data_IF_647094444271
#
_entry.id   IF_647094444271
#
_cell.length_a   1.000
_cell.length_b   1.000
_cell.length_c   1.000
_cell.angle_alpha   90.00
_cell.angle_beta   90.00
_cell.angle_gamma   90.00
#
_symmetry.space_group_name_H-M   'P 1'
#
loop_
_entity.id
_entity.type
_entity.pdbx_description
1 polymer ?
#
# COMPACT_ATOMS: atom_id res chain seq x y z
N UNK A 1 13.04 15.64 2.92
CA UNK A 1 11.86 14.51 2.24
C UNK A 1 10.82 13.53 3.09
N UNK A 2 10.92 14.00 4.63
CA UNK A 2 9.43 13.76 5.58
C UNK A 2 7.97 14.58 5.13
N UNK A 3 8.64 15.56 4.37
CA UNK A 3 7.15 16.47 3.84
C UNK A 3 6.20 15.57 3.05
N UNK A 4 6.47 15.14 1.82
CA UNK A 4 5.67 14.47 0.97
C UNK A 4 5.41 12.86 1.31
N UNK A 5 5.61 12.23 2.50
CA UNK A 5 4.61 10.78 2.20
C UNK A 5 3.76 11.91 3.82
N UNK A 6 3.85 12.71 4.40
CA UNK A 6 2.90 13.10 5.47
C UNK A 6 1.80 14.00 4.67
N UNK A 7 1.89 14.50 3.19
CA UNK A 7 1.17 14.76 2.42
C UNK A 7 -0.05 13.68 1.80
N UNK A 8 0.79 12.61 1.34
CA UNK A 8 -0.17 11.35 1.06
C UNK A 8 -1.35 10.80 1.69
N UNK A 9 -0.35 10.93 3.29
CA UNK A 9 -0.72 9.97 4.57
C UNK A 9 -1.92 10.60 4.72
N UNK A 10 -1.90 12.07 4.80
CA UNK A 10 -3.58 13.45 5.33
C UNK A 10 -4.25 13.04 3.94
N UNK A 11 -4.09 12.74 2.91
CA UNK A 11 -4.84 12.51 1.66
C UNK A 11 -5.37 10.89 1.74
N UNK A 12 -4.85 10.17 1.95
CA UNK A 12 -5.06 8.70 2.49
C UNK A 12 -5.97 8.67 3.44
N UNK A 13 -5.70 9.68 4.46
CA UNK A 13 -7.02 9.18 5.59
C UNK A 13 -7.98 10.16 5.32
N UNK A 14 -7.97 11.05 4.47
CA UNK A 14 -9.08 11.74 3.91
C UNK A 14 -9.78 11.13 3.24
N UNK A 15 -9.24 10.16 2.38
CA UNK A 15 -9.94 9.76 1.21
C UNK A 15 -11.08 8.51 1.60
N UNK A 16 -10.14 7.79 2.83
CA UNK A 16 -10.32 6.30 4.03
C UNK A 16 -11.70 6.87 4.14
N UNK A 17 -11.67 8.10 5.16
CA UNK A 17 -12.85 8.64 6.17
C UNK A 17 -14.00 9.16 5.21
N UNK A 18 -13.88 9.42 3.75
CA UNK A 18 -15.00 9.69 2.92
C UNK A 18 -15.52 7.76 2.44
N UNK A 19 -15.19 7.01 2.64
CA UNK A 19 -15.85 5.91 2.34
C UNK A 19 -16.78 5.59 3.65
N UNK A 20 -16.16 5.90 4.64
CA UNK A 20 -16.98 5.67 5.81
C UNK A 20 -18.27 6.67 5.77
N UNK A 21 -18.10 8.31 4.77
CA UNK A 21 -18.99 8.88 4.55
C UNK A 21 -20.56 7.92 3.78
N UNK A 22 -19.42 7.32 3.29
CA UNK A 22 -20.51 6.87 1.93
C UNK A 22 -21.47 5.77 2.58
N UNK A 23 -20.78 4.96 3.69
CA UNK A 23 -21.55 3.81 4.89
C UNK A 23 -22.76 4.85 5.29
N UNK A 24 -22.41 6.15 5.99
CA UNK A 24 -23.87 6.46 6.78
C UNK A 24 -25.11 7.07 5.54
N UNK A 25 -24.30 7.26 4.25
CA UNK A 25 -25.43 8.23 3.73
C UNK A 25 -26.43 7.09 2.59
N UNK A 26 -26.20 5.92 3.40
CA UNK A 26 -27.59 4.67 2.78
C UNK A 26 -27.17 4.54 1.08
N UNK A 27 -25.99 4.28 0.91
CA UNK A 27 -25.59 3.86 -0.94
C UNK A 27 -25.79 2.42 -1.02
N UNK A 28 -27.16 2.23 -1.81
CA UNK A 28 -27.28 0.73 -1.97
C UNK A 28 -26.34 -0.28 -1.87
N UNK A 29 -26.72 -1.61 -1.67
CA UNK A 29 -26.26 -2.84 -1.64
C UNK A 29 -25.58 -3.10 -3.41
N UNK A 30 -26.14 -2.54 -4.29
CA UNK A 30 -25.61 -2.64 -5.73
C UNK A 30 -24.78 -1.53 -6.15
N UNK A 31 -24.38 -0.74 -5.12
CA UNK A 31 -22.69 -0.53 -5.42
C UNK A 31 -21.68 -0.89 -4.15
N UNK A 32 -22.41 -0.95 -3.51
CA UNK A 32 -21.54 -2.20 -2.14
C UNK A 32 -20.98 -3.03 -3.13
N UNK A 33 -21.41 -3.79 -4.00
CA UNK A 33 -21.14 -4.90 -4.45
C UNK A 33 -19.71 -4.61 -5.33
N UNK A 34 -19.77 -3.68 -5.94
CA UNK A 34 -18.98 -3.06 -6.77
C UNK A 34 -17.39 -2.66 -6.07
N UNK A 35 -17.39 -2.71 -5.05
CA UNK A 35 -16.16 -1.67 -4.20
C UNK A 35 -15.48 -3.41 -3.45
N UNK A 36 -16.01 -4.27 -3.98
CA UNK A 36 -15.12 -5.87 -3.20
C UNK A 36 -13.94 -6.15 -4.71
N UNK A 37 -13.31 -5.32 -4.86
CA UNK A 37 -11.87 -5.38 -5.60
C UNK A 37 -10.83 -6.33 -5.43
N UNK A 38 -10.94 -7.81 -6.23
CA UNK A 38 -9.56 -8.29 -5.81
C UNK A 38 -8.19 -7.60 -5.87
N UNK A 39 -7.66 -7.75 -4.58
CA UNK A 39 -6.33 -6.97 -4.61
C UNK A 39 -5.05 -7.54 -5.78
N UNK A 40 -5.74 -9.04 -6.29
CA UNK A 40 -4.46 -9.47 -7.49
C UNK A 40 -4.77 -8.32 -8.58
N UNK A 41 -5.48 -7.80 -8.61
CA UNK A 41 -5.61 -6.59 -10.12
C UNK A 41 -4.22 -5.93 -9.91
N UNK A 42 -4.23 -5.15 -8.82
CA UNK A 42 -3.24 -4.51 -8.34
C UNK A 42 -1.89 -5.01 -7.75
N UNK A 43 -1.44 -6.12 -7.55
CA UNK A 43 -0.25 -6.58 -7.68
C UNK A 43 0.70 -6.38 -8.77
N UNK A 44 1.76 -6.20 -7.71
CA UNK A 44 3.14 -6.03 -9.16
C UNK A 44 4.05 -7.29 -8.84
N UNK A 45 3.54 -8.54 -9.77
CA UNK A 45 4.31 -9.73 -9.50
C UNK A 45 5.97 -9.59 -8.66
N UNK A 46 6.34 -10.49 -7.80
CA UNK A 46 7.84 -10.68 -7.38
C UNK A 46 8.94 -10.78 -8.72
N UNK A 47 8.12 -10.92 -9.64
CA UNK A 47 9.31 -10.88 -11.08
C UNK A 47 9.79 -9.75 -10.80
N UNK A 48 8.81 -8.44 -10.91
CA UNK A 48 9.30 -6.94 -11.37
C UNK A 48 9.62 -6.63 -10.04
N UNK A 49 9.86 -7.02 -8.83
CA UNK A 49 9.74 -6.73 -7.67
C UNK A 49 11.38 -6.30 -7.22
N UNK A 50 12.24 -5.62 -6.66
CA UNK A 50 13.25 -6.04 -6.47
C UNK A 50 12.81 -6.39 -4.97
N UNK A 51 13.93 -7.26 -4.37
CA UNK A 51 13.77 -8.05 -3.07
C UNK A 51 15.38 -7.97 -2.92
N UNK A 52 15.17 -8.87 -1.21
CA UNK A 52 17.06 -8.84 -0.72
C UNK A 52 16.50 -10.06 0.15
N UNK A 53 18.03 -11.17 -0.05
CA UNK A 53 17.59 -12.56 1.05
C UNK A 53 17.90 -11.86 2.30
N UNK A 54 17.60 -12.65 3.08
CA UNK A 54 18.00 -12.50 4.93
C UNK A 54 19.52 -12.32 4.94
N UNK A 55 19.57 -13.54 4.00
CA UNK A 55 21.10 -14.03 4.44
C UNK A 55 22.27 -13.12 3.11
N UNK A 56 21.68 -11.93 2.44
CA UNK A 56 22.43 -10.83 1.92
C UNK A 56 23.16 -10.31 3.07
N UNK A 57 24.53 -9.90 2.93
CA UNK A 57 25.42 -9.00 3.68
C UNK A 57 24.33 -7.41 3.07
N UNK A 58 24.83 -6.74 4.77
CA UNK A 58 24.34 -5.16 5.04
C UNK A 58 24.78 -4.12 3.70
N UNK A 59 26.06 -4.88 2.93
CA UNK A 59 26.49 -3.73 2.48
C UNK A 59 26.25 -4.03 0.50
N UNK A 60 25.48 -5.27 0.47
CA UNK A 60 24.83 -5.90 -0.60
C UNK A 60 23.97 -5.54 -0.76
N UNK A 61 22.86 -5.14 0.35
CA UNK A 61 21.42 -4.79 0.33
C UNK A 61 21.23 -3.29 0.52
N UNK A 62 22.00 -2.68 0.92
CA UNK A 62 22.20 -0.76 0.64
C UNK A 62 22.90 -0.49 -0.47
N UNK A 63 23.76 -1.41 -1.54
CA UNK A 63 23.96 -1.29 -2.79
C UNK A 63 22.37 -1.57 -3.98
N UNK A 64 21.93 -2.85 -3.65
CA UNK A 64 20.57 -2.60 -4.12
C UNK A 64 19.37 -1.65 -4.05
N UNK A 65 19.45 -1.17 -2.61
CA UNK A 65 18.25 0.43 -2.03
C UNK A 65 18.87 1.34 -3.53
N UNK A 66 20.38 1.73 -2.80
CA UNK A 66 21.19 2.97 -3.20
C UNK A 66 20.96 3.20 -4.93
N UNK A 67 21.37 1.74 -5.68
CA UNK A 67 21.19 1.89 -7.16
C UNK A 67 19.62 1.94 -7.52
N UNK A 68 18.76 1.97 -7.02
CA UNK A 68 17.41 1.85 -7.82
C UNK A 68 16.85 2.79 -6.86
N UNK A 69 17.02 3.50 -5.47
CA UNK A 69 16.44 4.77 -5.35
C UNK A 69 15.47 4.60 -4.69
N UNK A 70 15.27 3.07 -3.88
CA UNK A 70 14.34 2.98 -3.05
C UNK A 70 13.98 3.16 -1.68
N UNK A 71 13.32 3.01 -1.39
CA UNK A 71 12.86 3.73 0.14
C UNK A 71 12.60 2.44 0.88
N UNK A 72 12.19 1.47 0.31
CA UNK A 72 12.05 -0.07 1.24
C UNK A 72 11.87 -1.17 0.04
N UNK A 73 13.05 -2.12 0.70
CA UNK A 73 12.57 -3.35 -0.34
C UNK A 73 12.10 -5.00 0.56
N UNK A 74 11.39 -5.63 0.47
CA UNK A 74 10.94 -6.92 0.96
C UNK A 74 12.15 -7.51 0.76
N UNK A 75 12.22 -8.40 2.00
CA UNK A 75 12.79 -9.21 2.83
C UNK A 75 12.71 -10.29 2.63
N UNK A 76 13.30 -11.50 1.69
CA UNK A 76 12.79 -13.10 2.00
C UNK A 76 13.57 -14.03 2.31
N UNK A 77 13.54 -15.21 3.00
CA UNK A 77 14.21 -16.50 3.07
C UNK A 77 14.60 -17.01 2.13
N UNK A 78 15.23 -18.02 2.36
CA UNK A 78 15.81 -19.64 1.21
C UNK A 78 14.46 -19.95 0.98
N UNK A 79 13.73 -19.94 1.32
CA UNK A 79 12.48 -20.56 0.82
C UNK A 79 11.47 -19.79 0.48
N UNK A 80 12.01 -18.50 0.16
CA UNK A 80 11.17 -17.43 -0.63
C UNK A 80 9.88 -17.01 -0.13
N UNK A 81 9.67 -17.16 1.12
CA UNK A 81 9.37 -16.89 2.61
C UNK A 81 8.83 -15.36 2.93
N UNK A 82 8.29 -14.40 2.66
CA UNK A 82 8.48 -13.21 3.23
C UNK A 82 9.21 -13.14 4.87
N UNK A 83 9.65 -12.66 5.54
CA UNK A 83 10.23 -12.58 6.42
C UNK A 83 9.92 -11.26 7.17
N UNK A 84 10.05 -10.25 6.25
CA UNK A 84 10.21 -8.35 6.55
C UNK A 84 10.63 -7.78 5.33
N UNK A 85 10.51 -6.27 5.60
CA UNK A 85 10.72 -5.07 4.81
C UNK A 85 12.01 -4.33 5.70
N UNK A 86 13.08 -3.82 4.59
CA UNK A 86 14.34 -2.92 5.35
C UNK A 86 13.87 -1.64 4.31
N UNK A 87 13.74 -0.55 5.39
CA UNK A 87 13.83 0.68 4.46
C UNK A 87 15.49 1.40 5.07
N UNK A 88 15.50 2.48 3.68
CA UNK A 88 16.80 3.15 4.34
C UNK A 88 16.71 3.44 5.57
N UNK A 89 16.18 4.41 6.35
CA UNK A 89 15.61 4.13 7.72
C UNK A 89 16.55 3.62 8.46
N UNK A 90 16.07 2.40 7.95
CA UNK A 90 16.58 1.47 9.00
C UNK A 90 18.37 0.90 9.00
N UNK A 91 18.47 1.06 7.12
CA UNK A 91 20.45 0.96 7.23
C UNK A 91 20.96 2.50 7.72
N UNK A 92 20.29 3.36 8.10
CA UNK A 92 20.60 4.61 8.85
C UNK A 92 21.08 4.45 10.28
N UNK A 93 19.64 3.97 10.50
CA UNK A 93 19.79 3.66 12.31
C UNK A 93 20.97 2.44 12.15
N UNK A 94 20.91 1.79 11.70
CA UNK A 94 21.92 0.08 12.47
C UNK A 94 23.50 0.93 11.79
N UNK A 95 23.59 1.53 11.14
CA UNK A 95 25.04 2.11 10.60
C UNK A 95 25.67 2.80 11.53
N UNK A 96 24.86 3.74 12.69
CA UNK A 96 25.02 4.83 13.47
C UNK A 96 25.06 3.85 14.91
N UNK A 97 23.92 2.84 15.03
CA UNK A 97 24.10 2.34 16.34
C UNK A 97 24.82 1.40 16.66
N UNK A 98 24.95 0.15 15.50
CA UNK A 98 24.85 -1.24 15.48
C UNK A 98 26.42 -1.47 14.61
N UNK A 99 26.45 -0.80 13.41
CA UNK A 99 27.71 -0.81 12.93
C UNK A 99 28.89 -0.29 13.09
N UNK A 100 28.74 1.07 14.07
CA UNK A 100 29.36 1.97 14.05
C UNK A 100 30.15 2.59 12.76
N UNK A 101 29.53 2.89 11.97
CA UNK A 101 30.24 3.13 10.58
C UNK A 101 31.28 2.52 9.99
N UNK A 102 31.83 1.35 10.52
CA UNK A 102 32.44 0.36 9.64
C UNK A 102 32.25 -0.73 8.57
N UNK A 103 32.29 -0.24 7.33
CA UNK A 103 31.94 -0.69 6.16
C UNK A 103 32.35 -2.21 6.30
N UNK A 104 33.83 -2.15 6.80
CA UNK A 104 33.85 -3.96 6.89
C UNK A 104 32.85 -4.70 7.46
N UNK A 105 32.79 -4.22 9.17
CA UNK A 105 31.42 -4.65 9.80
C UNK A 105 30.31 -5.27 8.91
N UNK A 106 30.21 -3.87 8.00
CA UNK A 106 28.56 -4.31 7.26
C UNK A 106 28.76 -5.26 5.94
N UNK A 107 30.06 -5.55 5.70
CA UNK A 107 30.56 -6.57 4.49
C UNK A 107 30.34 -7.89 4.98
N UNK A 108 30.39 -8.05 6.92
CA UNK A 108 30.32 -9.56 7.32
C UNK A 108 29.15 -9.83 8.03
N UNK A 109 28.15 -8.96 7.97
CA UNK A 109 27.00 -8.84 8.56
C UNK A 109 25.89 -8.84 7.71
N UNK A 110 24.96 -9.86 8.76
CA UNK A 110 24.13 -10.08 7.37
C UNK A 110 22.60 -9.36 7.97
N UNK A 111 21.47 -9.20 6.69
CA UNK A 111 20.51 -8.89 6.54
C UNK A 111 19.27 -8.99 8.10
N UNK A 112 19.02 -10.37 8.21
CA UNK A 112 18.72 -10.43 9.14
C UNK A 112 19.40 -10.26 10.51
N UNK A 113 20.57 -10.20 10.42
CA UNK A 113 20.88 -9.64 11.80
C UNK A 113 20.53 -7.78 12.27
N UNK A 114 19.68 -7.10 11.37
CA UNK A 114 19.47 -5.53 11.64
C UNK A 114 18.32 -5.82 12.37
N UNK A 115 18.32 -4.59 12.83
CA UNK A 115 17.33 -4.13 13.40
C UNK A 115 15.89 -3.55 12.50
N UNK A 116 14.80 -3.76 12.85
CA UNK A 116 13.64 -3.40 11.67
C UNK A 116 12.92 -2.54 12.62
N UNK A 117 12.86 -1.52 11.87
CA UNK A 117 11.75 -0.44 12.60
C UNK A 117 10.26 -0.29 12.64
N UNK A 118 10.38 -0.70 11.66
CA UNK A 118 9.04 -1.03 10.99
C UNK A 118 8.18 -2.29 10.33
N UNK A 119 7.52 -2.79 11.01
CA UNK A 119 6.77 -3.99 10.95
C UNK A 119 5.35 -4.22 9.59
N UNK A 120 6.46 -4.35 8.63
CA UNK A 120 5.68 -4.05 7.22
C UNK A 120 4.85 -5.41 7.54
N UNK A 121 3.75 -5.17 7.74
CA UNK A 121 2.68 -6.65 7.51
C UNK A 121 1.87 -7.51 6.04
N UNK A 122 2.25 -8.24 5.81
CA UNK A 122 1.67 -8.78 4.31
C UNK A 122 0.23 -8.89 4.46
N UNK A 123 0.08 -9.22 3.35
CA UNK A 123 -1.61 -9.58 3.13
C UNK A 123 -1.60 -10.82 2.49
N UNK A 124 -2.56 -11.62 2.14
CA UNK A 124 -2.69 -12.89 1.93
C UNK A 124 -3.18 -12.46 0.59
N UNK A 125 -2.90 -13.11 -0.70
CA UNK A 125 -3.39 -12.80 -2.15
C UNK A 125 -4.88 -13.23 -2.13
N UNK A 126 -5.70 -13.54 -1.62
CA UNK A 126 -6.46 -13.78 -1.32
C UNK A 126 -7.25 -12.68 -0.25
N UNK A 127 -6.90 -11.65 0.49
CA UNK A 127 -7.27 -10.69 1.42
C UNK A 127 -8.01 -9.81 0.48
N UNK A 128 -8.83 -9.13 1.16
CA UNK A 128 -10.20 -8.13 0.70
C UNK A 128 -9.18 -6.64 0.77
N UNK A 129 -9.55 -5.63 0.40
CA UNK A 129 -9.25 -4.28 -0.33
C UNK A 129 -9.25 -3.85 1.41
N UNK A 130 -10.68 -3.89 2.16
CA UNK A 130 -10.83 -3.88 3.69
C UNK A 130 -9.39 -4.15 4.37
N UNK A 131 -8.62 -5.15 4.38
CA UNK A 131 -7.86 -5.30 4.66
C UNK A 131 -6.22 -4.61 4.53
N UNK A 132 -6.54 -4.10 3.14
CA UNK A 132 -5.33 -3.08 2.79
C UNK A 132 -5.43 -1.39 3.77
N UNK A 133 -6.46 -1.10 3.98
CA UNK A 133 -7.01 0.36 4.38
C UNK A 133 -5.48 0.99 5.47
N UNK A 134 -5.75 -0.29 6.73
CA UNK A 134 -4.64 0.14 7.59
C UNK A 134 -3.38 -0.09 7.61
N UNK A 135 -2.85 -0.79 6.40
CA UNK A 135 -1.39 -1.13 6.05
C UNK A 135 -1.05 0.79 5.49
N UNK A 136 -1.36 0.93 4.35
CA UNK A 136 -1.69 1.75 3.18
C UNK A 136 -1.07 2.87 3.97
N UNK A 137 -1.73 3.23 5.17
CA UNK A 137 -1.40 4.35 5.49
C UNK A 137 0.13 4.27 6.34
N UNK A 138 0.27 3.25 6.78
CA UNK A 138 1.68 3.20 7.55
C UNK A 138 2.82 2.63 6.72
N UNK A 139 2.30 2.13 5.67
CA UNK A 139 3.88 1.45 4.96
C UNK A 139 3.49 1.71 3.52
N UNK A 140 5.09 2.16 2.48
CA UNK A 140 4.86 2.76 1.38
C UNK A 140 4.35 1.21 0.03
N UNK A 141 4.10 0.30 0.74
CA UNK A 141 3.87 -0.49 -0.02
C UNK A 141 3.09 -1.85 1.05
N UNK A 142 2.14 -2.42 0.31
CA UNK A 142 1.70 -3.89 1.27
C UNK A 142 2.40 -5.09 0.92
N UNK A 143 3.77 -5.95 0.96
CA UNK A 143 3.70 -7.26 0.68
C UNK A 143 2.83 -8.12 0.43
N UNK A 144 2.58 -9.14 -0.14
CA UNK A 144 1.95 -9.91 -0.59
C UNK A 144 2.02 -11.21 -0.68
N UNK A 145 1.69 -12.63 0.21
CA UNK A 145 2.13 -13.55 0.13
C UNK A 145 1.10 -14.61 -0.38
N UNK A 146 1.09 -15.62 -0.16
CA UNK A 146 0.14 -16.97 -0.18
C UNK A 146 0.31 -17.33 0.64
N UNK A 147 -0.52 -18.81 0.26
CA UNK A 147 -0.92 -19.39 1.66
C UNK A 147 0.03 -20.36 2.20
N UNK A 148 0.90 -20.28 2.02
CA UNK A 148 2.18 -20.69 2.91
C UNK A 148 3.46 -19.69 2.95
N UNK A 149 3.09 -18.49 3.23
CA UNK A 149 4.10 -16.94 3.53
C UNK A 149 5.09 -17.13 2.38
N UNK A 150 4.68 -17.59 1.18
CA UNK A 150 5.75 -17.20 -0.08
C UNK A 150 5.43 -15.96 -0.44
N UNK A 151 6.36 -15.07 -0.59
CA UNK A 151 6.09 -14.10 -0.90
C UNK A 151 6.02 -13.59 -2.76
N UNK A 152 4.82 -13.28 -2.83
CA UNK A 152 4.78 -13.31 -4.51
C UNK A 152 4.40 -11.89 -5.29
N UNK A 153 5.00 -10.50 -4.31
CA UNK A 153 4.56 -9.34 -4.85
C UNK A 153 4.17 -8.51 -3.95
N UNK A 154 4.10 -7.09 -4.41
CA UNK A 154 3.55 -5.80 -3.62
C UNK A 154 2.45 -5.01 -4.19
N UNK A 155 2.03 -4.49 -3.65
CA UNK A 155 0.67 -3.78 -3.40
C UNK A 155 1.23 -2.07 -3.67
N UNK A 156 1.26 -1.62 -4.42
CA UNK A 156 1.89 -0.08 -3.80
C UNK A 156 0.82 1.00 -3.32
N UNK A 157 1.17 1.62 -2.77
CA UNK A 157 0.48 2.87 -2.31
C UNK A 157 -0.03 3.86 -3.61
N UNK A 158 0.71 4.09 -4.23
CA UNK A 158 0.13 4.94 -5.96
C UNK A 158 -0.82 4.26 -5.95
N UNK A 159 -0.94 2.81 -6.24
CA UNK A 159 -2.09 2.42 -7.20
C UNK A 159 -3.33 2.06 -6.51
N UNK A 160 -3.41 1.53 -5.14
CA UNK A 160 -4.98 2.05 -4.04
C UNK A 160 -5.07 3.52 -4.30
N UNK A 161 -4.41 4.24 -4.46
CA UNK A 161 -4.61 5.64 -3.89
C UNK A 161 -5.48 6.21 -5.03
N UNK A 162 -4.68 5.99 -6.30
CA UNK A 162 -5.26 5.74 -7.73
C UNK A 162 -6.53 5.90 -8.23
N UNK A 163 -6.92 4.08 -7.15
CA UNK A 163 -8.32 3.40 -7.20
C UNK A 163 -9.40 4.20 -6.76
N UNK A 164 -9.13 4.44 -5.07
CA UNK A 164 -9.76 5.19 -4.66
C UNK A 164 -10.34 6.62 -5.24
N UNK A 165 -9.13 7.88 -5.42
CA UNK A 165 -9.81 8.61 -6.18
C UNK A 165 -10.56 8.82 -7.37
N UNK A 166 -10.52 7.35 -8.03
CA UNK A 166 -11.36 6.85 -9.37
C UNK A 166 -12.75 6.64 -8.87
N UNK A 167 -13.03 5.94 -7.67
CA UNK A 167 -14.23 5.75 -7.15
C UNK A 167 -14.64 6.64 -6.61
N UNK A 168 -14.15 7.77 -5.51
CA UNK A 168 -14.57 9.29 -5.63
C UNK A 168 -15.47 9.99 -6.78
N UNK A 169 -14.30 9.85 -7.71
CA UNK A 169 -15.02 10.53 -8.95
C UNK A 169 -16.26 9.94 -9.27
N UNK A 170 -16.20 8.35 -9.97
CA UNK A 170 -17.57 7.90 -10.17
C UNK A 170 -18.51 8.10 -8.87
N UNK A 171 -18.51 7.96 -7.70
CA UNK A 171 -19.78 8.38 -6.96
C UNK A 171 -19.98 9.99 -7.09
N UNK A 172 -19.24 10.67 -7.10
CA UNK A 172 -19.41 12.21 -7.33
C UNK A 172 -20.38 13.15 -8.97
N UNK A 173 -19.75 11.36 -10.05
CA UNK A 173 -20.32 11.93 -11.34
C UNK A 173 -21.90 11.06 -10.64
N UNK A 174 -22.51 10.11 -10.14
CA UNK A 174 -23.53 9.90 -10.22
C UNK A 174 -24.65 10.89 -9.51
N UNK A 175 -24.22 11.00 -8.48
CA UNK A 175 -24.65 11.97 -7.27
C UNK A 175 -25.55 13.22 -8.20
N UNK A 176 -24.29 13.86 -8.82
CA UNK A 176 -25.07 15.09 -9.63
C UNK A 176 -25.99 14.76 -11.06
N UNK A 177 -25.66 13.21 -11.16
CA UNK A 177 -26.77 13.13 -12.40
C UNK A 177 -27.87 12.64 -11.91
N UNK A 178 -27.93 11.84 -10.46
CA UNK A 178 -29.32 11.62 -9.74
C UNK A 178 -30.25 13.07 -9.42
N UNK A 179 -29.16 13.94 -8.89
CA UNK A 179 -29.87 15.47 -8.67
C UNK A 179 -30.89 16.46 -9.92
N UNK A 180 -30.15 16.02 -10.94
CA UNK A 180 -30.36 17.05 -12.08
C UNK A 180 -31.97 15.64 -12.63
N UNK A 181 -32.06 14.23 -12.36
CA UNK A 181 -33.01 14.00 -12.96
C UNK A 181 -34.40 13.86 -11.81
N UNK A 182 -33.84 14.42 -10.41
CA UNK A 182 -35.11 15.22 -9.42
C UNK A 182 -35.84 16.13 -9.78
N UNK A 183 -35.05 17.01 -10.48
CA UNK A 183 -35.22 18.48 -10.55
C UNK A 183 -35.89 18.41 -12.05
N UNK A 184 -35.70 17.44 -13.05
CA UNK A 184 -36.52 17.16 -13.93
C UNK A 184 -38.20 16.61 -13.73
N UNK A 185 -38.03 15.53 -12.85
CA UNK A 185 -39.34 14.64 -12.48
C UNK A 185 -40.30 15.58 -11.79
N UNK A 186 -39.73 16.55 -11.30
CA UNK A 186 -40.39 17.73 -10.68
C UNK A 186 -40.98 18.82 -11.70
N UNK A 187 -40.29 19.20 -12.67
CA UNK A 187 -41.35 19.75 -13.78
C UNK A 187 -42.01 19.40 -14.46
N UNK A 188 -42.07 18.09 -14.87
CA UNK A 188 -43.01 17.43 -15.71
C UNK A 188 -44.42 17.01 -14.99
N UNK A 189 -44.53 17.25 -13.27
CA UNK A 189 -45.80 17.21 -12.17
C UNK A 189 -46.42 18.55 -12.70
N UNK A 190 -45.89 19.62 -13.25
CA UNK A 190 -46.10 20.88 -13.32
C UNK A 190 -47.58 21.61 -14.32
N UNK A 191 -47.05 20.35 -15.40
CA UNK A 191 -48.22 20.79 -16.76
C UNK A 191 -49.22 20.33 -16.91
N UNK A 192 -49.62 19.09 -15.83
CA UNK A 192 -50.96 18.64 -15.84
C UNK A 192 -52.01 18.97 -14.92
N UNK A 193 -52.10 20.36 -15.13
CA UNK A 193 -53.32 21.16 -13.99
C UNK A 193 -53.81 22.56 -14.82
#
# INVERSE_FOLDING_TARGET
MHCMTRISQQECRGILELREYTFSLGIEASVRRRIIMNISFYLIPKSEVTYIHQEDTVAQALRVIHKHGYQAVPVIDEKGRYVGTISEGDFLWNLIEEYHMDMEVMRKSHVKSMRLRWDYKPVSIDADIEQLDNHILNQNFVPVVDGRNVFIGIITRKEIIKELLKQKKDVLAKSSLAEQNVHNTQQVGRTFH
#
